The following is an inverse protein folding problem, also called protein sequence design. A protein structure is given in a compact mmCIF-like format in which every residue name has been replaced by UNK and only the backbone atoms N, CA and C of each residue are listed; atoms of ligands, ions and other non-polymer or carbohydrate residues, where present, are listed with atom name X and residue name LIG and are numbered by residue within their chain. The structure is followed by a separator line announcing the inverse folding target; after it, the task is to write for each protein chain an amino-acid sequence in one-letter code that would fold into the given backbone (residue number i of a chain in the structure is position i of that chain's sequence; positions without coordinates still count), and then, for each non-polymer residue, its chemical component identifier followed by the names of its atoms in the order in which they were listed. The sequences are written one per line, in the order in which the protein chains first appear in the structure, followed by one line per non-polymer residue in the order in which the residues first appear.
data_IF_060573026748
#
_entry.id   IF_060573026748
#
_cell.length_a   1.000
_cell.length_b   1.000
_cell.length_c   1.000
_cell.angle_alpha   90.00
_cell.angle_beta   90.00
_cell.angle_gamma   90.00
#
_symmetry.space_group_name_H-M   'P 1'
#
loop_
_entity.id
_entity.type
_entity.pdbx_description
1 polymer ?
#
# COMPACT_ATOMS: atom_id res chain seq x y z
N UNK A 1 -6.71 5.25 7.02
CA UNK A 1 -7.88 4.66 6.68
C UNK A 1 -7.93 2.94 7.48
N UNK A 2 -8.11 1.98 7.95
CA UNK A 2 -8.14 0.38 8.39
C UNK A 2 -8.83 0.09 6.81
N UNK A 3 -8.24 -0.59 5.99
CA UNK A 3 -8.80 -1.32 4.79
C UNK A 3 -10.51 -1.68 5.17
N UNK A 4 -11.42 -0.85 4.21
CA UNK A 4 -12.72 -0.88 4.58
C UNK A 4 -12.86 -2.60 3.88
N UNK A 5 -12.09 -3.23 3.36
CA UNK A 5 -12.48 -4.98 3.26
C UNK A 5 -12.11 -5.92 4.43
N UNK A 6 -11.11 -5.11 5.19
CA UNK A 6 -10.76 -6.09 6.36
C UNK A 6 -11.65 -6.01 7.59
N UNK A 7 -12.92 -5.28 7.35
CA UNK A 7 -13.83 -5.27 8.53
C UNK A 7 -14.82 -5.92 7.68
N UNK A 8 -14.93 -6.36 6.55
CA UNK A 8 -16.53 -7.32 5.91
C UNK A 8 -15.77 -8.75 5.88
N UNK A 9 -14.88 -9.08 6.91
CA UNK A 9 -14.69 -10.71 6.50
C UNK A 9 -14.92 -11.58 7.65
N UNK A 10 -14.83 -10.48 9.25
CA UNK A 10 -14.66 -11.09 10.47
C UNK A 10 -14.19 -11.92 11.27
N UNK A 11 -12.62 -11.69 10.24
CA UNK A 11 -11.10 -12.84 10.67
C UNK A 11 -10.44 -12.62 12.31
N UNK A 12 -10.92 -13.34 13.23
CA UNK A 12 -10.36 -13.54 14.38
C UNK A 12 -8.38 -13.24 14.23
N UNK A 13 -8.20 -12.40 14.59
CA UNK A 13 -6.50 -12.09 15.51
C UNK A 13 -5.70 -12.91 15.45
N UNK A 14 -5.79 -13.86 14.99
CA UNK A 14 -4.42 -14.84 15.00
C UNK A 14 -3.83 -15.47 14.03
N UNK A 15 -4.76 -15.27 12.72
CA UNK A 15 -4.27 -15.80 11.37
C UNK A 15 -3.75 -14.31 11.05
N UNK A 16 -3.80 -13.20 11.00
CA UNK A 16 -2.85 -12.71 10.35
C UNK A 16 -1.06 -12.56 10.22
N UNK A 17 -0.91 -13.75 9.79
CA UNK A 17 0.72 -13.87 9.15
C UNK A 17 0.13 -13.52 8.18
N UNK A 18 0.66 -12.42 7.72
CA UNK A 18 1.03 -11.96 6.19
C UNK A 18 0.62 -12.59 5.08
N UNK A 19 -0.31 -12.35 4.62
CA UNK A 19 -0.70 -12.53 3.34
C UNK A 19 -0.30 -11.25 2.48
N UNK A 20 1.18 -11.75 1.81
CA UNK A 20 1.92 -11.25 0.58
C UNK A 20 0.81 -10.94 -0.21
N UNK A 21 -0.05 -10.87 -0.85
CA UNK A 21 -1.02 -10.65 -1.97
C UNK A 21 -2.35 -10.09 -1.52
N UNK A 22 -2.22 -8.74 -0.99
CA UNK A 22 -2.82 -7.94 -0.81
C UNK A 22 -2.77 -6.51 -2.68
N UNK A 23 -2.97 -7.05 -3.28
CA UNK A 23 -3.52 -6.63 -4.68
C UNK A 23 -4.36 -5.87 -4.87
N UNK A 24 -4.76 -4.54 -4.33
CA UNK A 24 -5.85 -3.71 -4.52
C UNK A 24 -5.74 -3.77 -5.46
N UNK A 25 -6.72 -3.90 -6.32
CA UNK A 25 -6.78 -4.24 -7.56
C UNK A 25 -7.97 -3.22 -7.82
N UNK A 26 -7.37 -1.83 -7.88
CA UNK A 26 -8.60 -0.51 -8.68
C UNK A 26 -9.19 -0.39 -9.96
N UNK A 27 -9.91 -1.27 -10.13
CA UNK A 27 -11.01 -1.40 -11.47
C UNK A 27 -11.23 0.04 -11.71
N UNK A 28 -11.89 0.94 -10.94
CA UNK A 28 -11.59 2.31 -12.05
C UNK A 28 -10.88 2.76 -12.49
N UNK A 29 -9.86 2.22 -12.15
CA UNK A 29 -8.41 3.01 -12.74
C UNK A 29 -7.88 2.48 -14.22
N UNK A 30 -8.17 1.23 -14.58
CA UNK A 30 -8.02 0.21 -15.77
C UNK A 30 -8.37 1.20 -17.19
N UNK A 31 -7.58 1.24 -18.20
CA UNK A 31 -7.63 1.67 -19.32
C UNK A 31 -7.55 3.28 -19.68
N UNK A 32 -7.22 3.92 -17.71
CA UNK A 32 -7.12 5.50 -17.46
C UNK A 32 -6.20 5.78 -16.91
N UNK A 33 -5.12 4.81 -16.30
CA UNK A 33 -3.99 4.86 -15.83
C UNK A 33 -3.16 3.13 -16.33
N UNK A 34 -1.99 3.90 -16.55
CA UNK A 34 -0.83 2.89 -17.19
C UNK A 34 -0.11 2.12 -15.84
N UNK A 35 -0.63 0.63 -16.35
CA UNK A 35 0.77 0.30 -14.83
C UNK A 35 2.05 0.25 -15.77
N UNK A 36 3.46 0.56 -14.85
CA UNK A 36 4.35 0.44 -15.25
C UNK A 36 5.29 -0.27 -14.51
N UNK A 37 5.14 -1.03 -13.35
CA UNK A 37 5.78 -1.43 -12.48
C UNK A 37 5.08 -2.08 -11.27
N UNK A 38 5.89 -2.44 -10.68
CA UNK A 38 5.45 -3.17 -9.02
C UNK A 38 6.43 -3.09 -8.55
N UNK A 39 6.05 -3.17 -6.79
CA UNK A 39 7.17 -3.17 -5.94
C UNK A 39 7.35 -4.53 -5.47
N UNK A 40 8.87 -4.36 -5.78
CA UNK A 40 9.57 -6.12 -5.68
C UNK A 40 10.17 -6.31 -4.58
N UNK A 41 10.24 -5.13 -3.52
CA UNK A 41 10.82 -5.06 -1.84
C UNK A 41 10.15 -4.48 -1.31
N UNK A 42 10.07 -4.31 -0.03
CA UNK A 42 9.92 -2.84 0.73
C UNK A 42 8.73 -2.72 1.15
N UNK A 43 7.40 -3.61 1.42
CA UNK A 43 6.19 -3.33 1.51
C UNK A 43 5.79 -3.02 2.67
N UNK A 44 6.38 -3.40 3.82
CA UNK A 44 6.50 -3.07 5.02
C UNK A 44 7.08 -1.50 5.22
N UNK A 45 7.71 -0.84 4.60
CA UNK A 45 8.29 0.62 4.37
C UNK A 45 6.71 1.36 3.46
N UNK A 46 5.65 0.37 2.39
CA UNK A 46 4.84 0.88 1.96
C UNK A 46 3.49 1.53 2.87
N UNK A 47 2.99 0.17 3.40
CA UNK A 47 2.39 0.36 5.02
C UNK A 47 2.75 1.65 5.59
N UNK A 48 3.90 1.38 6.24
CA UNK A 48 4.01 2.63 6.91
C UNK A 48 3.80 3.77 6.65
N UNK A 49 3.90 4.31 5.46
CA UNK A 49 3.51 5.38 4.65
C UNK A 49 2.08 6.02 4.68
N UNK A 50 1.58 4.29 4.25
CA UNK A 50 -0.02 4.32 4.46
C UNK A 50 -0.69 4.93 5.54
N UNK A 51 -0.28 4.37 6.32
CA UNK A 51 -0.60 5.04 8.24
C UNK A 51 -0.47 5.89 8.25
N UNK A 52 0.42 7.26 7.55
CA UNK A 52 0.41 8.23 7.89
C UNK A 52 -0.74 9.00 7.21
N UNK A 53 -1.06 8.14 5.80
CA UNK A 53 -2.22 8.75 5.48
C UNK A 53 -3.28 9.84 5.74
N UNK A 54 -4.04 10.54 5.47
CA UNK A 54 -5.56 11.09 5.82
C UNK A 54 -6.54 10.96 5.08
N UNK A 55 -7.87 10.88 5.04
CA UNK A 55 -8.66 11.24 4.23
C UNK A 55 -9.19 12.16 2.85
N UNK A 56 -8.15 13.32 3.74
CA UNK A 56 -7.94 14.57 2.63
C UNK A 56 -6.54 14.39 1.67
N UNK A 57 -5.87 13.21 2.51
CA UNK A 57 -4.48 12.95 0.94
C UNK A 57 -3.66 13.62 1.94
N UNK A 58 -3.81 14.38 2.54
CA UNK A 58 -2.32 15.70 3.58
C UNK A 58 -2.21 14.35 4.56
N UNK A 59 -0.63 14.08 4.17
CA UNK A 59 -0.38 13.38 5.37
C UNK A 59 -0.03 13.54 6.80
N UNK A 60 -0.18 13.57 7.99
CA UNK A 60 -0.09 13.45 9.30
C UNK A 60 1.09 13.90 9.67
N UNK A 61 2.25 13.63 9.04
CA UNK A 61 3.55 14.11 9.31
C UNK A 61 4.46 13.58 7.95
N UNK A 62 5.26 14.67 7.72
CA UNK A 62 6.14 14.37 6.58
C UNK A 62 6.91 13.33 6.22
N UNK A 63 6.58 12.85 5.10
CA UNK A 63 7.31 11.55 4.69
C UNK A 63 7.92 11.93 2.99
N UNK A 64 8.96 11.64 2.93
CA UNK A 64 9.92 11.67 2.42
C UNK A 64 11.03 11.11 1.30
N UNK A 65 10.87 10.73 0.44
CA UNK A 65 12.27 10.53 -0.33
C UNK A 65 13.40 11.19 -0.49
N UNK A 66 14.26 10.25 0.78
CA UNK A 66 15.31 10.89 1.23
C UNK A 66 16.66 10.47 0.25
N UNK A 67 16.47 9.26 -0.45
CA UNK A 67 17.36 9.31 -1.88
C UNK A 67 16.71 7.94 -2.68
N UNK A 68 17.01 7.78 -3.74
CA UNK A 68 16.83 7.03 -4.52
C UNK A 68 17.78 6.52 -5.98
N UNK A 69 17.30 5.81 -6.92
CA UNK A 69 18.60 5.50 -7.81
C UNK A 69 17.88 3.60 -8.44
N UNK A 70 18.82 3.58 -9.31
CA UNK A 70 18.82 2.06 -10.00
C UNK A 70 19.36 0.97 -9.81
N UNK A 71 19.18 0.42 -9.54
CA UNK A 71 19.53 -1.25 -8.99
C UNK A 71 20.19 -1.90 -9.89
N UNK A 72 21.62 -2.30 -10.07
CA UNK A 72 22.43 -2.96 -10.59
C UNK A 72 21.51 -3.78 -11.82
N UNK A 73 21.19 -4.12 -13.25
CA UNK A 73 20.91 -5.54 -13.61
C UNK A 73 21.29 -6.75 -13.63
#
# INVERSE_FOLDING_TARGET
MIDPMAELLGLKLEKVRYDFERETILRRLDGRHVVFGKVISGMDVVYKVEAEGTQSGTPKTKVVIADSGELPL
#
